data_IF_979948861718
#
_entry.id   IF_979948861718
#
_cell.length_a   1.000
_cell.length_b   1.000
_cell.length_c   1.000
_cell.angle_alpha   90.00
_cell.angle_beta   90.00
_cell.angle_gamma   90.00
#
_symmetry.space_group_name_H-M   'P 1'
#
loop_
_entity.id
_entity.type
_entity.pdbx_description
1 polymer ?
#
# COMPACT_ATOMS: atom_id res chain seq x y z
N UNK A 1 3.23 2.63 2.87
CA UNK A 1 2.39 2.13 2.95
C UNK A 1 1.40 2.72 3.05
N UNK A 2 0.59 3.09 2.05
CA UNK A 2 -0.87 3.55 2.02
C UNK A 2 -2.02 3.45 3.25
N UNK A 3 -2.71 4.02 4.20
CA UNK A 3 -3.23 3.88 4.84
C UNK A 3 -4.64 2.79 4.54
N UNK A 4 -5.04 3.02 3.10
CA UNK A 4 -6.06 2.63 2.63
C UNK A 4 -5.72 0.68 2.82
N UNK A 5 -4.57 -0.01 2.99
CA UNK A 5 -4.77 -1.68 2.95
C UNK A 5 -5.37 -1.86 4.14
N UNK A 6 -4.77 -1.31 5.46
CA UNK A 6 -5.16 -1.71 6.57
C UNK A 6 -7.08 -1.89 6.40
N UNK A 7 -7.51 -0.93 5.43
CA UNK A 7 -9.38 -1.05 5.38
C UNK A 7 -9.54 -2.78 4.50
N UNK A 8 -8.44 -2.65 3.93
CA UNK A 8 -8.36 -4.19 3.25
C UNK A 8 -8.16 -5.19 3.26
N UNK A 9 -7.47 -5.53 4.33
CA UNK A 9 -6.87 -6.63 5.17
C UNK A 9 -8.12 -7.07 6.75
N UNK A 10 -8.21 -5.46 7.37
CA UNK A 10 -9.24 -6.17 8.46
C UNK A 10 -10.58 -6.10 7.66
N UNK A 11 -11.21 -5.77 6.79
CA UNK A 11 -12.03 -5.99 6.57
C UNK A 11 -12.83 -7.46 6.03
N UNK A 12 -12.11 -7.68 4.86
CA UNK A 12 -12.50 -9.27 4.21
C UNK A 12 -11.39 -10.57 4.44
N UNK A 13 -10.31 -9.74 4.87
CA UNK A 13 -9.27 -10.78 5.07
C UNK A 13 -9.36 -11.29 6.77
N UNK A 14 -9.61 -10.15 7.65
CA UNK A 14 -9.73 -10.52 9.11
C UNK A 14 -10.81 -11.37 9.37
N UNK A 15 -11.94 -11.48 8.56
CA UNK A 15 -13.21 -12.56 8.92
C UNK A 15 -13.13 -13.82 8.42
N UNK A 16 -12.16 -14.34 7.27
CA UNK A 16 -11.39 -15.51 6.83
C UNK A 16 -10.79 -15.71 7.42
N UNK A 17 -9.91 -15.29 8.17
CA UNK A 17 -8.81 -15.63 8.98
C UNK A 17 -8.59 -16.04 10.73
N UNK A 18 -10.22 -15.80 11.05
CA UNK A 18 -10.13 -15.81 12.44
C UNK A 18 -9.38 -14.98 13.10
N UNK A 19 -9.20 -13.69 12.23
CA UNK A 19 -8.30 -12.44 13.55
C UNK A 19 -7.09 -12.84 13.42
N UNK A 20 -6.81 -13.24 12.78
CA UNK A 20 -5.41 -13.48 12.98
C UNK A 20 -4.35 -12.49 12.09
N UNK A 21 -4.95 -11.74 12.06
CA UNK A 21 -4.29 -10.10 10.96
C UNK A 21 -3.28 -9.74 11.99
N UNK A 22 -3.82 -9.30 13.11
CA UNK A 22 -2.83 -8.24 13.66
C UNK A 22 -1.22 -9.42 14.30
N UNK A 23 -1.27 -10.24 14.17
CA UNK A 23 -0.15 -11.36 14.41
C UNK A 23 0.61 -11.17 13.18
N UNK A 24 0.09 -11.49 12.04
CA UNK A 24 0.56 -11.44 10.57
C UNK A 24 0.95 -9.66 10.54
N UNK A 25 0.70 -8.57 10.82
CA UNK A 25 1.23 -7.23 10.41
C UNK A 25 2.50 -7.31 12.20
N UNK A 26 2.33 -7.37 12.77
CA UNK A 26 3.29 -7.81 13.64
C UNK A 26 4.65 -8.68 13.20
N UNK A 27 4.31 -9.59 12.90
CA UNK A 27 6.02 -10.63 12.03
C UNK A 27 6.21 -9.14 11.12
N UNK A 28 5.45 -9.02 10.22
CA UNK A 28 5.29 -7.54 8.61
C UNK A 28 6.07 -6.89 9.42
N UNK A 29 6.03 -5.50 10.50
CA UNK A 29 6.71 -5.08 11.18
C UNK A 29 8.03 -5.46 11.50
N UNK A 30 8.28 -6.33 12.14
CA UNK A 30 9.73 -6.77 12.38
C UNK A 30 10.30 -7.20 10.98
N UNK A 31 9.64 -7.74 9.89
CA UNK A 31 10.82 -7.69 8.89
C UNK A 31 11.11 -6.50 8.37
N UNK A 32 10.00 -5.58 8.44
CA UNK A 32 10.15 -3.87 7.62
C UNK A 32 11.56 -3.38 8.21
N UNK A 33 11.22 -3.63 9.73
CA UNK A 33 12.28 -3.19 10.70
C UNK A 33 13.76 -3.78 10.12
N UNK A 34 13.92 -4.96 9.93
CA UNK A 34 15.36 -4.90 9.38
C UNK A 34 15.59 -4.81 7.97
N UNK A 35 14.48 -4.61 6.97
CA UNK A 35 14.90 -4.04 5.89
C UNK A 35 15.17 -2.19 5.86
N UNK A 36 14.18 -1.75 6.69
CA UNK A 36 14.77 -0.44 7.08
C UNK A 36 16.15 0.02 7.01
N UNK A 37 16.55 -0.88 8.35
CA UNK A 37 17.72 -0.77 9.03
C UNK A 37 19.01 -1.34 7.92
N UNK A 38 18.58 -1.88 7.46
CA UNK A 38 19.32 -2.59 5.93
C UNK A 38 19.78 -0.97 4.60
N UNK A 39 18.37 -1.07 4.60
CA UNK A 39 18.52 0.60 3.44
C UNK A 39 19.11 1.69 3.85
N UNK A 40 18.84 2.43 5.44
CA UNK A 40 19.52 2.97 6.33
C UNK A 40 20.96 2.93 5.98
N UNK A 41 21.69 1.95 5.98
CA UNK A 41 23.10 1.83 6.36
C UNK A 41 23.64 1.67 5.43
N UNK A 42 23.08 1.26 3.80
CA UNK A 42 23.29 1.16 2.42
C UNK A 42 23.16 2.35 1.71
N UNK A 43 22.29 3.28 2.33
CA UNK A 43 22.31 4.59 1.71
C UNK A 43 23.69 5.72 1.86
N UNK A 44 24.17 5.69 3.01
CA UNK A 44 25.54 6.10 3.41
C UNK A 44 26.58 5.43 2.63
N UNK A 45 26.79 4.26 2.43
CA UNK A 45 27.72 3.59 1.70
C UNK A 45 27.86 3.98 0.31
N UNK A 46 26.70 4.08 -0.53
CA UNK A 46 26.04 4.29 -1.65
C UNK A 46 25.18 4.89 -1.96
N UNK A 47 25.69 6.49 -2.33
CA UNK A 47 25.00 7.11 -2.01
C UNK A 47 24.26 7.86 -3.40
N UNK A 48 23.52 6.73 -4.44
CA UNK A 48 22.93 6.76 -5.40
C UNK A 48 21.32 6.26 -5.23
N UNK A 49 20.16 7.13 -6.43
CA UNK A 49 19.36 7.55 -6.67
C UNK A 49 18.89 5.77 -6.58
N UNK A 50 19.67 4.69 -7.35
CA UNK A 50 19.17 3.29 -7.90
C UNK A 50 18.71 2.57 -6.70
N UNK A 51 18.74 2.75 -5.28
CA UNK A 51 18.05 2.33 -4.55
C UNK A 51 18.49 0.82 -4.67
N UNK A 52 17.13 -0.51 -3.98
CA UNK A 52 17.61 -1.83 -3.50
C UNK A 52 18.19 -2.56 -4.85
N UNK A 53 18.14 -1.73 -6.50
CA UNK A 53 19.13 -2.17 -7.57
C UNK A 53 20.08 -2.08 -7.81
N UNK A 54 20.79 -1.18 -6.95
CA UNK A 54 22.43 -0.35 -6.96
C UNK A 54 22.82 -0.81 -5.98
N UNK A 55 22.31 -0.94 -4.49
CA UNK A 55 22.80 -1.73 -3.83
C UNK A 55 22.84 -2.84 -4.30
N UNK A 56 22.04 -4.06 -4.80
CA UNK A 56 22.74 -5.35 -5.37
C UNK A 56 23.85 -5.27 -6.18
N UNK A 57 23.72 -4.63 -6.84
CA UNK A 57 23.95 -4.44 -8.02
C UNK A 57 25.77 -4.41 -7.55
N UNK A 58 26.32 -3.19 -6.61
CA UNK A 58 27.47 -2.36 -6.23
C UNK A 58 27.91 -3.78 -4.82
N UNK A 59 27.11 -4.04 -4.16
CA UNK A 59 27.36 -5.22 -2.64
C UNK A 59 27.35 -6.51 -3.28
N UNK A 60 26.36 -6.76 -4.56
CA UNK A 60 26.73 -8.62 -4.64
C UNK A 60 27.04 -8.63 -6.18
N UNK A 61 26.45 -8.69 -6.84
CA UNK A 61 26.79 -8.91 -8.42
C UNK A 61 25.92 -8.11 -9.48
N UNK A 62 26.16 -7.65 -10.47
CA UNK A 62 25.54 -7.16 -11.20
C UNK A 62 24.56 -7.60 -11.95
N UNK A 63 24.41 -9.22 -11.85
CA UNK A 63 23.47 -10.02 -12.26
C UNK A 63 22.26 -10.31 -11.46
N UNK A 64 22.46 -10.34 -9.84
CA UNK A 64 21.63 -9.99 -8.94
C UNK A 64 21.26 -8.95 -8.73
N UNK A 65 21.59 -7.53 -9.33
CA UNK A 65 20.98 -6.44 -9.22
C UNK A 65 20.09 -6.14 -10.37
N UNK A 66 20.34 -6.93 -11.63
CA UNK A 66 19.17 -7.06 -12.47
C UNK A 66 18.01 -7.86 -11.97
N UNK A 67 18.11 -9.02 -11.33
CA UNK A 67 16.63 -9.49 -11.11
C UNK A 67 16.10 -9.04 -9.72
N UNK A 68 16.20 -8.08 -8.84
CA UNK A 68 15.97 -7.26 -7.89
C UNK A 68 15.69 -5.60 -8.97
N UNK A 69 15.44 -5.56 -9.77
CA UNK A 69 15.69 -4.33 -10.55
C UNK A 69 14.11 -4.93 -11.26
N UNK A 70 13.97 -6.04 -11.61
CA UNK A 70 12.97 -6.67 -12.55
C UNK A 70 11.51 -7.23 -11.33
N UNK A 71 12.27 -7.55 -10.34
CA UNK A 71 11.30 -7.77 -9.34
C UNK A 71 10.29 -6.65 -9.32
N UNK A 72 11.34 -5.74 -8.41
CA UNK A 72 10.59 -4.47 -8.25
C UNK A 72 9.39 -3.72 -9.23
N UNK A 73 9.94 -4.08 -10.60
CA UNK A 73 9.56 -3.36 -11.44
C UNK A 73 8.00 -3.96 -11.89
N UNK A 74 7.88 -5.50 -11.51
CA UNK A 74 7.07 -6.24 -11.47
C UNK A 74 5.72 -6.10 -10.44
N UNK A 75 6.71 -5.61 -9.68
CA UNK A 75 5.99 -5.40 -8.31
C UNK A 75 4.94 -3.95 -8.40
N UNK A 76 5.67 -3.08 -8.79
CA UNK A 76 5.01 -1.53 -9.43
C UNK A 76 4.36 -1.89 -10.46
N UNK A 77 4.07 -2.91 -11.42
CA UNK A 77 2.64 -3.16 -12.06
C UNK A 77 1.78 -3.87 -11.74
N UNK A 78 1.89 -5.12 -10.86
CA UNK A 78 0.90 -5.33 -10.11
C UNK A 78 0.33 -4.83 -8.99
N UNK A 79 1.15 -3.31 -8.53
CA UNK A 79 0.08 -3.07 -7.44
C UNK A 79 -1.45 -1.85 -7.92
N UNK A 80 -1.03 -1.55 -9.26
CA UNK A 80 -2.52 -0.66 -9.67
C UNK A 80 -3.55 -1.90 -10.24
N UNK A 81 -2.69 -3.18 -10.42
CA UNK A 81 -4.27 -4.62 -11.21
C UNK A 81 -4.67 -5.02 -9.74
N UNK A 82 -3.97 -4.88 -8.66
CA UNK A 82 -4.21 -5.45 -7.48
C UNK A 82 -5.62 -4.81 -6.99
N UNK A 83 -5.28 -3.31 -7.00
CA UNK A 83 -6.48 -2.54 -6.20
C UNK A 83 -7.36 -1.97 -7.11
N UNK A 84 -7.37 -2.28 -8.41
CA UNK A 84 -8.41 -2.12 -9.35
C UNK A 84 -9.22 -3.37 -9.61
N UNK A 85 -8.92 -4.94 -8.94
CA UNK A 85 -10.09 -5.62 -8.64
C UNK A 85 -9.86 -5.61 -7.11
N UNK A 86 -9.14 -5.20 -6.47
CA UNK A 86 -10.10 -4.80 -4.60
C UNK A 86 -11.05 -4.15 -4.92
N UNK A 87 -11.38 -2.73 -5.44
CA UNK A 87 -12.28 -1.87 -5.96
C UNK A 87 -13.30 -2.56 -7.12
N UNK A 88 -13.01 -3.36 -7.95
CA UNK A 88 -14.19 -3.70 -8.64
C UNK A 88 -15.01 -4.62 -7.47
N UNK A 89 -14.58 -5.56 -6.69
CA UNK A 89 -15.18 -6.52 -5.69
C UNK A 89 -16.03 -5.44 -4.65
N UNK A 90 -15.67 -4.77 -4.43
CA UNK A 90 -16.26 -3.59 -3.25
C UNK A 90 -17.51 -2.94 -4.50
N UNK A 91 -16.85 -2.62 -5.60
CA UNK A 91 -17.88 -2.20 -6.53
C UNK A 91 -19.30 -2.77 -7.20
N UNK A 92 -19.21 -4.36 -7.10
CA UNK A 92 -19.88 -5.06 -7.66
C UNK A 92 -20.78 -5.77 -6.12
N UNK A 93 -20.42 -5.68 -5.26
CA UNK A 93 -21.07 -6.00 -4.03
C UNK A 93 -21.99 -5.16 -3.32
N UNK A 94 -21.56 -3.41 -4.23
CA UNK A 94 -22.80 -2.67 -4.12
C UNK A 94 -23.85 -1.95 -5.14
N UNK A 95 -23.10 -2.43 -6.26
CA UNK A 95 -24.29 -2.20 -7.16
C UNK A 95 -24.27 -3.53 -8.57
N UNK A 96 -24.43 -4.70 -8.26
CA UNK A 96 -24.33 -5.85 -8.66
C UNK A 96 -24.67 -6.10 -9.86
N UNK A 97 -25.75 -4.77 -10.59
CA UNK A 97 -26.17 -4.79 -12.27
C UNK A 97 -25.34 -4.22 -12.71
N UNK A 98 -24.54 -3.68 -12.35
CA UNK A 98 -23.27 -3.65 -13.18
C UNK A 98 -22.00 -4.07 -13.60
N UNK A 99 -21.68 -4.36 -14.64
CA UNK A 99 -20.55 -4.78 -15.72
C UNK A 99 -19.48 -4.69 -14.96
N UNK A 100 -18.78 -6.16 -13.51
CA UNK A 100 -17.23 -5.68 -13.26
C UNK A 100 -16.48 -4.97 -14.01
N UNK A 101 -15.98 -5.35 -15.45
CA UNK A 101 -15.46 -4.45 -16.59
C UNK A 101 -15.19 -3.15 -16.66
N UNK A 102 -16.25 -2.67 -16.46
CA UNK A 102 -16.79 -1.34 -16.13
C UNK A 102 -15.67 -0.41 -15.01
N UNK A 103 -15.93 -1.18 -13.75
CA UNK A 103 -15.56 -1.10 -12.81
C UNK A 103 -14.09 -0.65 -12.99
N UNK A 104 -13.76 -1.49 -13.44
CA UNK A 104 -12.10 -1.28 -13.58
C UNK A 104 -11.62 -0.57 -14.50
N UNK A 105 -12.52 -0.20 -16.04
CA UNK A 105 -11.99 0.90 -16.76
C UNK A 105 -11.99 2.11 -16.23
N UNK A 106 -12.74 2.59 -15.31
CA UNK A 106 -13.27 3.95 -14.95
C UNK A 106 -12.06 3.95 -13.72
N UNK A 107 -11.99 2.89 -13.08
CA UNK A 107 -10.86 3.47 -11.98
C UNK A 107 -9.84 3.50 -12.81
N UNK A 108 -9.11 2.48 -13.71
CA UNK A 108 -7.66 2.74 -14.59
C UNK A 108 -7.69 4.06 -15.05
N UNK A 109 -9.09 4.39 -15.86
CA UNK A 109 -8.76 5.64 -16.83
C UNK A 109 -8.98 7.31 -15.45
N UNK A 110 -9.39 6.81 -14.30
CA UNK A 110 -9.78 7.92 -13.14
C UNK A 110 -8.03 8.17 -12.29
N UNK A 111 -7.59 7.03 -12.24
CA UNK A 111 -6.03 7.12 -11.87
C UNK A 111 -5.11 7.84 -12.81
N UNK A 112 -5.02 7.09 -13.83
CA UNK A 112 -4.67 7.89 -15.31
C UNK A 112 -4.26 8.81 -15.68
N UNK A 113 -6.00 9.10 -15.60
CA UNK A 113 -5.92 11.25 -15.56
C UNK A 113 -5.74 12.29 -14.65
N UNK A 114 -5.65 11.58 -13.21
CA UNK A 114 -5.03 11.89 -11.74
C UNK A 114 -3.46 11.97 -12.08
N UNK A 115 -3.00 10.84 -12.15
CA UNK A 115 -1.47 11.37 -12.84
C UNK A 115 -1.31 11.76 -13.93
N UNK A 116 -1.86 11.95 -14.87
CA UNK A 116 -1.41 12.90 -16.29
C UNK A 116 -1.39 14.35 -15.88
N UNK A 117 -2.87 14.88 -15.08
CA UNK A 117 -2.64 16.36 -14.50
C UNK A 117 -1.88 16.03 -13.41
N UNK A 118 -1.31 15.26 -12.71
CA UNK A 118 0.07 15.65 -11.59
C UNK A 118 1.20 15.92 -11.97
N UNK A 119 1.55 15.29 -13.23
CA UNK A 119 2.48 15.55 -13.63
C UNK A 119 2.82 16.74 -14.44
N UNK A 120 1.87 17.14 -15.24
CA UNK A 120 1.88 19.06 -15.78
C UNK A 120 1.35 19.50 -14.17
N UNK A 121 1.52 19.71 -13.52
CA UNK A 121 1.44 20.29 -11.95
C UNK A 121 2.14 20.06 -10.87
N UNK A 122 2.77 21.50 -10.49
CA UNK A 122 3.75 21.70 -9.92
C UNK A 122 3.50 21.15 -8.41
N UNK A 123 4.51 19.93 -7.84
CA UNK A 123 4.54 19.89 -6.39
C UNK A 123 3.62 20.08 -5.24
N UNK A 124 2.45 20.73 -5.40
CA UNK A 124 1.56 20.81 -4.47
C UNK A 124 0.27 19.71 -3.53
N UNK A 125 0.22 19.04 -5.02
CA UNK A 125 -0.96 18.11 -4.79
C UNK A 125 -0.76 16.85 -4.15
N UNK A 126 0.49 16.40 -4.06
CA UNK A 126 1.27 15.16 -2.65
C UNK A 126 0.78 15.61 -1.87
N UNK A 127 1.44 17.18 -1.50
CA UNK A 127 1.04 17.44 0.27
C UNK A 127 -0.08 17.50 0.82
N UNK A 128 -1.19 17.62 -0.37
CA UNK A 128 -2.65 17.86 0.29
C UNK A 128 -3.41 16.46 0.51
N UNK A 129 -2.64 15.36 -0.63
CA UNK A 129 -2.95 13.91 -0.49
C UNK A 129 -2.34 13.01 0.86
N UNK A 130 -1.42 13.82 1.06
CA UNK A 130 -0.35 12.65 2.56
C UNK A 130 -1.09 13.34 3.78
N UNK A 131 -1.43 15.16 3.50
CA UNK A 131 -2.32 15.48 5.17
C UNK A 131 -3.37 14.93 4.84
N UNK A 132 -4.71 14.47 3.59
CA UNK A 132 -5.70 14.35 3.84
C UNK A 132 -5.24 12.59 4.19
N UNK A 133 -4.54 12.01 3.73
CA UNK A 133 -3.81 10.45 4.51
C UNK A 133 -3.68 10.61 5.69
N UNK A 134 -3.47 11.34 6.50
CA UNK A 134 -3.26 11.50 7.90
C UNK A 134 -4.28 11.66 8.25
N UNK A 135 -5.30 12.49 8.14
CA UNK A 135 -6.45 13.28 8.53
C UNK A 135 -7.27 11.79 8.76
N UNK A 136 -7.39 11.29 7.94
CA UNK A 136 -7.92 9.95 7.67
C UNK A 136 -7.87 8.88 8.79
N UNK A 137 -6.61 8.35 8.93
CA UNK A 137 -5.60 7.72 9.64
C UNK A 137 -6.03 8.11 11.13
N UNK A 138 -6.14 9.66 11.46
CA UNK A 138 -6.12 10.18 12.79
C UNK A 138 -7.78 9.63 13.35
N UNK A 139 -8.87 10.21 12.27
CA UNK A 139 -10.42 10.02 12.28
C UNK A 139 -10.64 8.14 12.57
N UNK A 140 -9.59 7.65 11.97
CA UNK A 140 -9.77 5.88 12.48
C UNK A 140 -9.08 5.90 13.58
N UNK A 141 -8.17 6.01 14.14
CA UNK A 141 -7.63 5.92 15.66
C UNK A 141 -8.35 6.37 16.20
N UNK A 142 -9.33 7.43 16.21
CA UNK A 142 -9.93 8.21 17.00
C UNK A 142 -11.37 7.49 16.93
N UNK A 143 -12.14 6.73 16.60
CA UNK A 143 -12.91 5.99 16.31
C UNK A 143 -12.47 4.32 17.14
N UNK A 144 -11.44 3.88 16.97
CA UNK A 144 -11.48 2.58 17.05
C UNK A 144 -10.77 2.88 19.10
N UNK A 145 -10.25 4.13 19.01
CA UNK A 145 -10.35 4.12 20.55
C UNK A 145 -11.41 4.64 21.38
N UNK A 146 -12.47 4.99 20.77
CA UNK A 146 -13.69 5.52 21.47
C UNK A 146 -14.48 3.74 21.69
N UNK A 147 -14.48 3.10 20.35
CA UNK A 147 -14.76 1.46 20.19
C UNK A 147 -14.48 0.71 21.52
N UNK A 148 -13.31 0.74 21.44
CA UNK A 148 -12.23 -0.11 22.82
C UNK A 148 -12.68 0.38 23.95
N UNK A 149 -12.63 1.81 24.05
CA UNK A 149 -13.58 2.56 25.76
C UNK A 149 -14.68 2.07 25.78
N UNK A 150 -15.33 1.68 24.68
CA UNK A 150 -16.84 1.60 24.36
C UNK A 150 -17.46 0.35 24.66
N UNK A 151 -16.13 -0.92 24.94
CA UNK A 151 -16.69 -2.14 25.93
C UNK A 151 -16.55 -3.12 23.91
N UNK A 152 -16.53 -2.68 22.53
CA UNK A 152 -15.95 -3.27 21.55
C UNK A 152 -15.50 -4.29 21.91
N UNK A 153 -14.27 -4.50 22.40
CA UNK A 153 -13.43 -4.70 22.38
C UNK A 153 -13.05 -5.98 23.26
N UNK A 154 -14.28 -6.40 24.33
CA UNK A 154 -14.28 -7.67 24.90
C UNK A 154 -15.41 -8.27 24.09
N UNK A 155 -14.76 -9.57 23.76
CA UNK A 155 -14.89 -10.35 22.57
C UNK A 155 -16.48 -11.32 23.38
N UNK A 156 -17.08 -10.85 22.44
CA UNK A 156 -18.53 -11.53 22.89
C UNK A 156 -19.08 -12.10 21.09
#
# INVERSE_FOLDING_TARGET
>A
MTPTVVFDTFGLVAEKTNNVVPAAYAVALIVLVFTAISYGKMVRVIPSAGSAYTYARESIHPGVGFVVGWTALIDYMLLPMVNALILRSYMEALFPDIPGWIWVVVFTAGVTGVIYLTMRGTSNVNMILLVFSILVMTVFVVMVFVQLVGGAGAGT
#
